data_IF_119458805167
#
_entry.id   IF_119458805167
#
_cell.length_a   1.000
_cell.length_b   1.000
_cell.length_c   1.000
_cell.angle_alpha   90.00
_cell.angle_beta   90.00
_cell.angle_gamma   90.00
#
_symmetry.space_group_name_H-M   'P 1'
#
loop_
_entity.id
_entity.type
_entity.pdbx_description
1 polymer ?
#
# COMPACT_ATOMS: atom_id res chain seq x y z
N UNK A 1 15.55 4.44 -20.76
CA UNK A 1 14.89 3.44 -20.28
C UNK A 1 13.47 3.74 -19.93
N UNK A 2 12.72 3.27 -20.53
CA UNK A 2 11.60 3.53 -20.42
C UNK A 2 10.90 3.06 -19.21
N UNK A 3 10.09 4.06 -18.21
CA UNK A 3 9.11 3.35 -16.97
C UNK A 3 8.24 2.85 -17.61
N UNK A 4 7.79 1.94 -18.11
CA UNK A 4 6.30 1.06 -18.05
C UNK A 4 5.91 1.67 -16.98
N UNK A 5 5.34 3.04 -17.29
CA UNK A 5 4.08 3.65 -16.74
C UNK A 5 2.81 3.02 -16.55
N UNK A 6 2.36 2.80 -15.63
CA UNK A 6 0.84 2.24 -15.17
C UNK A 6 -0.52 2.44 -16.19
N UNK A 7 -0.65 1.84 -17.01
CA UNK A 7 -1.74 2.30 -18.10
C UNK A 7 -2.67 2.96 -17.09
N UNK A 8 -3.10 3.99 -18.03
CA UNK A 8 -4.32 4.33 -17.28
C UNK A 8 -5.92 4.25 -17.30
N UNK A 9 -5.75 3.44 -18.51
CA UNK A 9 -6.69 2.79 -18.64
C UNK A 9 -7.22 1.30 -17.69
N UNK A 10 -6.48 0.49 -16.93
CA UNK A 10 -6.52 -0.52 -16.35
C UNK A 10 -6.77 -0.52 -14.67
N UNK A 11 -7.81 -0.70 -14.27
CA UNK A 11 -7.61 -0.63 -12.89
C UNK A 11 -6.64 -1.42 -11.85
N UNK A 12 -5.66 -0.80 -11.87
CA UNK A 12 -4.71 -0.92 -10.57
C UNK A 12 -4.67 -1.43 -8.96
N UNK A 13 -4.27 -3.03 -8.95
CA UNK A 13 -4.63 -2.66 -7.41
C UNK A 13 -2.93 -2.57 -6.42
N UNK A 14 -3.33 -1.82 -5.36
CA UNK A 14 -1.75 -1.28 -4.75
C UNK A 14 -2.07 -2.22 -2.96
N UNK A 15 -1.03 -2.59 -2.21
CA UNK A 15 -1.84 -2.86 -1.33
C UNK A 15 -1.29 -1.33 -0.02
N UNK A 16 -2.30 -1.16 0.53
CA UNK A 16 -2.32 0.01 1.08
C UNK A 16 -2.96 -0.10 2.88
N UNK A 17 -2.68 1.15 3.73
CA UNK A 17 -2.43 0.93 5.02
C UNK A 17 -3.20 2.51 5.33
N UNK A 18 -3.52 2.28 6.77
CA UNK A 18 -4.03 3.83 7.25
C UNK A 18 -3.33 3.33 8.55
N UNK A 19 -3.05 5.09 9.10
CA UNK A 19 -2.19 5.15 9.97
C UNK A 19 -2.94 5.20 11.34
N UNK A 20 -3.10 3.73 12.61
CA UNK A 20 -3.92 3.33 13.03
C UNK A 20 -4.38 5.07 14.09
N UNK A 21 -2.77 5.44 14.53
CA UNK A 21 -2.50 6.66 15.73
C UNK A 21 -1.53 7.68 15.08
N UNK A 22 -1.69 8.91 15.69
CA UNK A 22 -0.08 9.77 15.24
C UNK A 22 0.82 9.43 15.32
N UNK A 23 2.20 9.33 15.27
CA UNK A 23 3.54 9.19 15.22
C UNK A 23 3.65 7.63 15.14
N UNK A 24 2.77 6.44 13.93
CA UNK A 24 2.94 5.56 14.12
C UNK A 24 4.26 4.76 13.46
N UNK A 25 3.98 3.93 14.40
CA UNK A 25 5.45 3.43 14.33
C UNK A 25 6.53 2.99 12.41
N UNK A 26 5.11 2.48 12.36
CA UNK A 26 5.45 2.44 10.54
C UNK A 26 5.64 3.89 9.57
N UNK A 27 5.49 4.38 10.05
CA UNK A 27 5.97 5.95 9.59
C UNK A 27 5.83 7.14 10.93
N UNK A 28 6.80 7.10 11.13
CA UNK A 28 7.03 8.32 11.95
C UNK A 28 6.71 9.45 11.93
N UNK A 29 6.31 10.53 12.69
CA UNK A 29 5.51 12.01 12.01
C UNK A 29 4.54 11.80 11.62
N UNK A 30 3.78 11.19 11.44
CA UNK A 30 2.45 10.54 10.58
C UNK A 30 0.96 10.84 11.36
N UNK A 31 -0.07 11.64 10.88
CA UNK A 31 -1.34 11.61 11.50
C UNK A 31 -2.29 10.54 11.54
N UNK A 32 -2.70 10.67 12.64
CA UNK A 32 -3.94 9.15 12.77
C UNK A 32 -4.66 9.50 11.41
N UNK A 33 -5.14 7.94 10.78
CA UNK A 33 -6.04 8.67 9.48
C UNK A 33 -5.01 8.99 8.06
N UNK A 34 -4.18 9.17 8.36
CA UNK A 34 -2.74 9.32 7.27
C UNK A 34 -2.91 7.88 6.18
N UNK A 35 -2.99 8.29 5.03
CA UNK A 35 -2.77 7.11 3.48
C UNK A 35 -1.15 6.67 3.28
N UNK A 36 -0.97 5.39 3.35
CA UNK A 36 -0.12 5.11 2.67
C UNK A 36 -0.06 4.12 1.80
N UNK A 37 1.12 3.69 0.67
CA UNK A 37 1.04 2.53 0.28
C UNK A 37 2.13 1.55 0.53
N UNK A 38 2.37 0.16 0.58
CA UNK A 38 3.43 -0.52 0.90
C UNK A 38 4.45 -0.83 -0.07
N UNK A 39 5.65 0.09 0.24
CA UNK A 39 6.44 -0.40 -0.82
C UNK A 39 6.99 -1.74 -0.78
N UNK A 40 7.49 -2.58 -2.20
CA UNK A 40 7.58 -3.36 -2.24
C UNK A 40 8.95 -3.80 -1.73
N UNK A 41 10.12 -3.20 -1.54
CA UNK A 41 10.92 -3.45 -1.23
C UNK A 41 11.23 -3.87 0.66
N UNK A 42 10.59 -2.86 1.42
CA UNK A 42 10.52 -2.94 2.40
C UNK A 42 9.34 -3.39 3.49
N UNK A 43 8.50 -3.59 2.41
CA UNK A 43 7.05 -3.96 3.00
C UNK A 43 6.30 -2.56 3.67
N UNK A 44 7.18 -1.31 4.27
CA UNK A 44 6.94 -0.35 5.27
C UNK A 44 5.52 0.26 4.55
N UNK A 45 5.32 1.40 5.08
CA UNK A 45 4.65 2.57 4.71
C UNK A 45 5.24 3.51 3.61
N UNK A 46 4.83 3.55 2.62
CA UNK A 46 5.64 4.72 1.64
C UNK A 46 4.45 5.41 0.40
N UNK A 47 5.02 6.19 -0.24
CA UNK A 47 4.35 7.01 -1.17
C UNK A 47 5.22 6.79 -2.55
N UNK A 48 5.82 6.20 -2.52
CA UNK A 48 6.82 5.34 -3.54
C UNK A 48 7.04 3.88 -3.56
N UNK A 49 7.39 3.08 -4.92
CA UNK A 49 8.15 1.89 -5.00
C UNK A 49 7.16 0.96 -4.31
N UNK A 50 5.84 1.49 -4.55
CA UNK A 50 4.80 0.37 -4.37
C UNK A 50 4.61 -0.91 -5.27
N UNK A 51 4.43 -2.20 -5.14
CA UNK A 51 3.92 -2.73 -6.03
C UNK A 51 2.15 -2.73 -6.70
N UNK A 52 1.92 -2.43 -7.66
CA UNK A 52 0.82 -2.42 -8.48
C UNK A 52 0.59 -3.91 -8.84
N UNK A 53 -0.63 -4.63 -9.13
CA UNK A 53 -1.57 -5.62 -9.54
C UNK A 53 -2.05 -5.56 -10.43
N UNK A 54 -2.38 -6.28 -11.53
CA UNK A 54 -3.94 -6.19 -12.23
C UNK A 54 -4.74 -6.74 -11.99
N UNK A 55 -4.81 -7.48 -10.90
CA UNK A 55 -6.26 -7.52 -10.51
C UNK A 55 -6.12 -7.65 -8.70
N UNK A 56 -7.36 -7.72 -7.93
CA UNK A 56 -7.54 -7.71 -6.11
C UNK A 56 -6.64 -8.95 -5.81
N UNK A 57 -7.31 -9.95 -6.81
CA UNK A 57 -6.44 -11.64 -6.16
C UNK A 57 -5.55 -11.39 -6.40
N UNK A 58 -4.22 -10.92 -7.03
CA UNK A 58 -3.05 -11.11 -6.96
C UNK A 58 -2.51 -9.75 -5.69
N UNK A 59 -3.41 -9.13 -5.70
CA UNK A 59 -2.54 -7.85 -4.42
C UNK A 59 -2.86 -8.80 -3.60
N UNK A 60 -3.99 -9.70 -3.50
CA UNK A 60 -4.28 -10.37 -2.06
C UNK A 60 -3.61 -11.42 -1.44
N UNK A 61 -3.07 -12.04 -2.78
CA UNK A 61 -2.30 -13.07 -2.57
C UNK A 61 -0.47 -12.47 -1.93
N UNK A 62 -0.59 -11.98 -3.28
CA UNK A 62 1.16 -10.56 -2.46
C UNK A 62 0.38 -10.58 -0.49
N UNK A 63 -0.26 -9.92 -0.44
CA UNK A 63 -0.19 -9.36 1.16
C UNK A 63 0.02 -10.86 2.06
N UNK A 64 -0.69 -11.74 1.67
CA UNK A 64 -0.89 -12.97 2.21
C UNK A 64 0.41 -13.39 2.20
N UNK A 65 1.46 -13.78 0.59
CA UNK A 65 2.63 -14.49 0.80
C UNK A 65 3.65 -13.00 1.93
N UNK A 66 3.70 -12.26 1.81
CA UNK A 66 4.78 -11.37 2.76
C UNK A 66 4.00 -10.91 4.55
N UNK A 67 2.76 -11.31 4.75
CA UNK A 67 2.46 -10.87 5.73
C UNK A 67 2.69 -11.30 7.07
N UNK A 68 4.49 -11.62 7.68
CA UNK A 68 5.21 -11.21 8.37
C UNK A 68 6.41 -9.99 8.35
N UNK A 69 6.70 -9.73 7.10
CA UNK A 69 7.54 -8.76 7.34
C UNK A 69 6.77 -7.20 7.00
N UNK A 70 5.22 -7.37 6.85
CA UNK A 70 4.36 -6.06 6.58
C UNK A 70 4.19 -6.31 8.39
N UNK A 71 3.66 -7.04 8.87
CA UNK A 71 3.41 -6.86 10.01
C UNK A 71 4.54 -6.42 10.85
N UNK A 72 5.50 -6.36 10.95
CA UNK A 72 6.60 -6.06 11.09
C UNK A 72 7.34 -4.72 10.92
N UNK A 73 6.80 -4.13 10.05
CA UNK A 73 7.25 -2.99 8.92
C UNK A 73 6.07 -1.90 9.16
N UNK A 74 4.51 -2.59 9.32
CA UNK A 74 3.49 -1.64 9.66
C UNK A 74 2.41 -2.37 10.88
N UNK A 75 2.97 -1.89 11.57
CA UNK A 75 2.37 -2.73 13.03
C UNK A 75 1.06 -2.17 13.70
N UNK A 76 0.33 -2.99 14.05
CA UNK A 76 -0.91 -2.66 14.11
C UNK A 76 -2.09 -2.15 13.28
N UNK A 77 -1.96 -1.92 12.06
CA UNK A 77 -2.82 -1.61 11.15
C UNK A 77 -2.86 -2.64 9.87
N UNK A 78 -4.51 -3.36 9.65
CA UNK A 78 -4.99 -3.98 8.37
C UNK A 78 -4.60 -3.62 7.10
N UNK A 79 -3.70 -4.32 6.61
CA UNK A 79 -3.24 -3.89 5.20
C UNK A 79 -4.60 -4.53 3.94
N UNK A 80 -4.92 -3.71 3.17
CA UNK A 80 -5.82 -3.99 2.20
C UNK A 80 -5.40 -3.47 0.86
N UNK A 81 -6.12 -4.38 0.14
CA UNK A 81 -5.89 -4.65 -1.52
C UNK A 81 -6.73 -3.07 -1.95
N UNK A 82 -6.35 -2.11 -2.68
CA UNK A 82 -7.21 -1.06 -3.13
C UNK A 82 -7.12 -0.53 -4.46
N UNK A 83 -7.89 0.17 -5.11
CA UNK A 83 -7.91 0.39 -6.60
C UNK A 83 -7.07 1.85 -6.28
N UNK A 84 -5.91 1.72 -6.94
CA UNK A 84 -4.90 3.05 -7.22
C UNK A 84 -5.28 4.10 -7.29
N UNK A 85 -6.67 4.08 -8.50
CA UNK A 85 -6.76 5.25 -9.09
C UNK A 85 -7.83 6.16 -7.90
N UNK A 86 -8.72 5.36 -7.13
CA UNK A 86 -9.95 5.61 -6.14
C UNK A 86 -8.87 5.98 -4.79
N UNK A 87 -8.28 5.10 -4.52
CA UNK A 87 -6.99 5.28 -3.87
C UNK A 87 -6.75 6.78 -3.67
N UNK A 88 -5.81 7.23 -4.89
CA UNK A 88 -5.24 8.37 -5.21
C UNK A 88 -6.18 9.69 -5.09
N UNK A 89 -7.55 9.57 -4.82
CA UNK A 89 -8.91 10.21 -5.27
C UNK A 89 -9.37 10.38 -3.38
N UNK A 90 -8.62 9.79 -2.90
CA UNK A 90 -9.29 9.56 -1.38
C UNK A 90 -10.76 8.83 -1.64
N UNK A 91 -10.77 8.00 -2.41
CA UNK A 91 -11.99 7.00 -2.15
C UNK A 91 -11.49 6.06 -1.15
N UNK A 92 -12.58 5.16 -0.88
CA UNK A 92 -12.45 3.78 -0.13
C UNK A 92 -13.49 2.83 -0.79
#
# INVERSE_FOLDING_TARGET
MEEPGLDPGHDWWVPAVTAPCRDWAGMPGCRKGARYLLSAATYSASTRDYPAFESRAACLQWIMRHRAEIARAAPGTPVRAVDLARWMLGLS
#
